data_IF_112004506796
#
_entry.id   IF_112004506796
#
_cell.length_a   1.000
_cell.length_b   1.000
_cell.length_c   1.000
_cell.angle_alpha   90.00
_cell.angle_beta   90.00
_cell.angle_gamma   90.00
#
_symmetry.space_group_name_H-M   'P 1'
#
loop_
_entity.id
_entity.type
_entity.pdbx_description
1 polymer ?
#
# COMPACT_ATOMS: atom_id res chain seq x y z
N UNK A 1 -16.24 17.97 -7.99
CA UNK A 1 -14.86 17.61 -7.41
C UNK A 1 -13.71 18.97 -6.84
N UNK A 2 -13.13 18.87 -5.57
CA UNK A 2 -12.75 19.23 -5.52
C UNK A 2 -11.04 19.64 -6.05
N UNK A 3 -10.65 18.87 -6.72
CA UNK A 3 -9.56 19.36 -8.15
C UNK A 3 -10.35 19.51 -9.27
N UNK A 4 -11.12 19.31 -9.49
CA UNK A 4 -12.28 20.37 -10.68
C UNK A 4 -12.15 21.57 -10.53
N UNK A 5 -12.73 21.95 -9.09
CA UNK A 5 -12.20 23.54 -8.51
C UNK A 5 -10.85 23.83 -8.50
N UNK A 6 -9.78 23.43 -8.27
CA UNK A 6 -8.54 23.53 -8.39
C UNK A 6 -8.16 24.01 -9.66
N UNK A 7 -8.29 23.11 -10.67
CA UNK A 7 -7.91 22.90 -11.98
C UNK A 7 -8.64 24.24 -12.34
N UNK A 8 -10.09 25.22 -12.46
CA UNK A 8 -10.51 25.51 -13.10
C UNK A 8 -9.79 26.96 -12.70
N UNK A 9 -10.01 27.19 -10.88
CA UNK A 9 -8.88 28.27 -10.19
C UNK A 9 -7.96 28.33 -10.82
N UNK A 10 -6.52 27.38 -11.03
CA UNK A 10 -5.68 27.42 -11.86
C UNK A 10 -5.32 28.74 -13.29
N UNK A 11 -6.56 27.52 -14.03
CA UNK A 11 -6.85 27.91 -15.61
C UNK A 11 -7.18 29.77 -15.29
N UNK A 12 -7.90 30.00 -14.42
CA UNK A 12 -8.00 31.29 -13.96
C UNK A 12 -7.13 32.21 -13.25
N UNK A 13 -5.89 31.78 -13.63
CA UNK A 13 -4.89 32.59 -12.51
C UNK A 13 -4.47 33.54 -13.18
N UNK A 14 -4.23 33.99 -14.83
CA UNK A 14 -3.92 34.67 -15.38
C UNK A 14 -4.54 36.49 -15.31
N UNK A 15 -6.14 35.57 -15.17
CA UNK A 15 -7.40 36.40 -15.45
C UNK A 15 -7.43 37.08 -13.48
N UNK A 16 -6.88 36.38 -12.85
CA UNK A 16 -7.18 37.54 -11.05
C UNK A 16 -5.81 37.85 -11.31
N UNK A 17 -4.86 37.24 -11.51
CA UNK A 17 -3.68 38.44 -11.65
C UNK A 17 -3.71 39.78 -12.09
N UNK A 18 -4.52 39.69 -13.56
CA UNK A 18 -4.58 40.67 -14.59
C UNK A 18 -6.03 41.44 -13.45
N UNK A 19 -6.28 41.33 -12.51
CA UNK A 19 -7.64 41.97 -11.75
C UNK A 19 -6.88 42.74 -10.50
N UNK A 20 -5.67 41.98 -9.75
CA UNK A 20 -4.98 42.40 -8.74
C UNK A 20 -3.92 43.05 -9.22
N UNK A 21 -3.27 43.68 -10.54
CA UNK A 21 -2.30 44.48 -10.94
C UNK A 21 -2.02 45.51 -10.51
N UNK A 22 -1.63 46.28 -9.02
CA UNK A 22 -1.80 46.86 -8.45
C UNK A 22 -1.03 46.79 -7.04
N UNK A 23 -1.08 45.52 -6.42
CA UNK A 23 -0.43 45.42 -5.40
C UNK A 23 0.25 43.79 -5.30
N UNK A 24 0.93 43.71 -5.28
CA UNK A 24 1.71 42.25 -4.49
C UNK A 24 1.05 41.73 -3.59
N UNK A 25 0.64 39.89 -3.79
CA UNK A 25 -0.49 39.56 -2.99
C UNK A 25 0.46 38.36 -2.83
N UNK A 26 1.07 38.45 -1.54
CA UNK A 26 1.50 37.52 -0.83
C UNK A 26 0.81 36.06 -0.65
N UNK A 27 -0.20 36.03 -0.42
CA UNK A 27 -1.73 35.71 -0.17
C UNK A 27 -2.17 34.69 -0.95
N UNK A 28 -2.65 35.24 -2.45
CA UNK A 28 -2.80 34.72 -3.71
C UNK A 28 -1.41 34.19 -3.90
N UNK A 29 0.05 34.00 -3.96
CA UNK A 29 0.69 33.38 -4.37
C UNK A 29 0.77 31.87 -2.90
N UNK A 30 0.77 32.43 -2.05
CA UNK A 30 1.01 31.20 -1.00
C UNK A 30 -0.53 30.13 -1.64
N UNK A 31 -1.55 31.11 -1.95
CA UNK A 31 -2.90 29.93 -2.06
C UNK A 31 -2.60 29.34 -3.47
N UNK A 32 -2.10 29.77 -4.41
CA UNK A 32 -1.20 29.04 -5.68
C UNK A 32 -0.38 27.65 -5.39
N UNK A 33 0.64 28.49 -4.52
CA UNK A 33 1.75 26.95 -4.65
C UNK A 33 1.77 26.54 -3.17
N UNK A 34 0.82 26.52 -2.45
CA UNK A 34 0.71 25.80 -1.06
C UNK A 34 -0.79 25.10 -0.75
N UNK A 35 -2.06 26.17 -1.19
CA UNK A 35 -3.32 25.68 -0.87
C UNK A 35 -4.28 25.11 -1.87
N UNK A 36 -3.55 25.49 -3.44
CA UNK A 36 -3.84 24.61 -4.50
C UNK A 36 -3.35 23.12 -4.67
N UNK A 37 -2.34 23.06 -4.42
CA UNK A 37 -1.22 21.56 -4.75
C UNK A 37 -1.75 20.79 -3.61
N UNK A 38 -2.17 21.30 -2.16
CA UNK A 38 -2.57 20.56 -1.13
C UNK A 38 -3.93 20.07 -1.64
N UNK A 39 -4.69 20.50 -2.67
CA UNK A 39 -5.67 19.66 -2.87
C UNK A 39 -5.66 17.88 -3.30
N UNK A 40 -4.75 17.63 -3.89
CA UNK A 40 -4.26 16.20 -3.98
C UNK A 40 -3.92 16.02 -3.35
N UNK A 41 -3.29 15.92 -1.70
CA UNK A 41 -3.13 15.08 -1.02
C UNK A 41 -4.15 15.39 -0.20
N UNK A 42 -5.10 16.58 -0.39
CA UNK A 42 -6.75 16.20 1.02
C UNK A 42 -7.50 15.24 -0.07
N UNK A 43 -7.55 14.83 -1.16
CA UNK A 43 -7.98 14.24 -2.03
C UNK A 43 -7.67 12.55 -1.59
N UNK A 44 -6.43 12.27 -1.46
CA UNK A 44 -5.83 11.40 -1.17
C UNK A 44 -6.15 10.52 -0.15
N UNK A 45 -6.30 11.70 0.96
CA UNK A 45 -6.84 11.48 2.57
C UNK A 45 -8.05 11.20 3.08
N UNK A 46 -9.03 11.79 1.77
CA UNK A 46 -10.48 11.35 1.92
C UNK A 46 -10.67 10.33 1.23
N UNK A 47 -9.99 9.84 0.00
CA UNK A 47 -10.30 8.55 -0.04
C UNK A 47 -9.55 7.22 1.25
N UNK A 48 -8.97 7.49 1.35
CA UNK A 48 -7.68 6.71 2.57
C UNK A 48 -9.15 6.60 3.62
N UNK A 49 -9.88 7.74 3.69
CA UNK A 49 -10.86 7.42 4.87
C UNK A 49 -12.10 6.28 4.68
N UNK A 50 -12.43 6.37 3.01
CA UNK A 50 -12.80 5.39 2.53
C UNK A 50 -12.43 4.05 2.71
N UNK A 51 -11.14 3.90 2.50
CA UNK A 51 -10.86 2.59 2.36
C UNK A 51 -10.60 1.63 4.09
N UNK A 52 -10.41 2.77 4.67
CA UNK A 52 -10.28 2.59 6.15
C UNK A 52 -11.80 2.36 6.67
N UNK A 53 -12.53 2.32 5.54
CA UNK A 53 -14.22 2.01 6.17
C UNK A 53 -14.45 1.21 5.61
N UNK A 54 -13.66 0.49 4.00
CA UNK A 54 -14.30 -0.54 3.09
C UNK A 54 -13.84 -1.57 4.00
N UNK A 55 -12.27 -1.72 4.73
CA UNK A 55 -11.63 -2.69 4.55
C UNK A 55 -11.45 -3.09 6.31
N UNK A 56 -11.25 -3.85 7.00
CA UNK A 56 -11.67 -4.27 8.29
C UNK A 56 -9.70 -4.32 8.31
N UNK A 57 -9.10 -3.09 8.04
CA UNK A 57 -7.83 -3.48 8.45
C UNK A 57 -7.07 -4.31 9.15
N UNK A 58 -7.09 -4.40 10.69
CA UNK A 58 -6.91 -5.06 12.11
C UNK A 58 -7.02 -6.42 11.99
N UNK A 59 -8.45 -6.87 11.09
CA UNK A 59 -9.07 -8.24 11.12
C UNK A 59 -8.29 -8.83 9.74
N UNK A 60 -7.69 -8.02 8.55
CA UNK A 60 -6.70 -8.29 7.49
C UNK A 60 -5.34 -8.99 8.01
N UNK A 61 -4.98 -8.41 9.03
CA UNK A 61 -3.66 -8.22 10.23
C UNK A 61 -3.42 -9.63 10.84
N UNK A 62 -4.94 -9.96 11.90
CA UNK A 62 -4.90 -10.96 12.34
C UNK A 62 -5.05 -11.93 11.81
N UNK A 63 -5.95 -12.16 10.68
CA UNK A 63 -5.82 -13.44 9.85
C UNK A 63 -4.49 -13.69 8.99
N UNK A 64 -3.64 -12.78 8.41
CA UNK A 64 -2.43 -12.91 7.87
C UNK A 64 -1.38 -13.77 9.25
N UNK A 65 -1.59 -12.74 10.21
CA UNK A 65 0.13 -13.53 11.08
C UNK A 65 -0.94 -14.64 12.12
N UNK A 66 -2.13 -14.68 11.90
CA UNK A 66 -2.77 -15.75 12.40
C UNK A 66 -2.60 -17.34 11.54
N UNK A 67 -1.76 -17.12 10.16
CA UNK A 67 -1.79 -18.16 9.21
C UNK A 67 -0.62 -18.80 9.66
N UNK A 68 -0.19 -20.13 9.32
CA UNK A 68 0.66 -20.92 9.75
C UNK A 68 1.98 -21.03 9.17
N UNK A 69 3.12 -19.98 8.72
CA UNK A 69 3.61 -20.27 7.93
C UNK A 69 5.02 -20.64 7.65
N UNK A 70 5.46 -21.35 9.10
CA UNK A 70 6.07 -22.91 9.30
C UNK A 70 5.59 -24.42 8.96
N UNK A 71 5.51 -24.28 8.00
CA UNK A 71 5.02 -25.88 6.95
C UNK A 71 5.73 -26.66 6.44
N UNK A 72 6.39 -27.93 6.44
CA UNK A 72 6.91 -28.80 5.69
C UNK A 72 6.30 -29.16 3.95
N UNK A 73 5.46 -28.91 3.58
CA UNK A 73 5.06 -29.24 2.60
C UNK A 73 4.47 -28.08 1.73
N UNK A 74 5.17 -28.35 0.49
CA UNK A 74 4.59 -27.18 -0.44
C UNK A 74 3.22 -27.09 -0.38
N UNK A 75 2.44 -26.18 -0.88
CA UNK A 75 0.89 -26.20 -0.86
C UNK A 75 0.57 -25.80 -2.45
N UNK A 76 -0.29 -26.69 -2.70
CA UNK A 76 -1.25 -26.24 -4.11
C UNK A 76 -2.27 -25.18 -4.09
N UNK A 77 -2.56 -25.01 -3.25
CA UNK A 77 -3.80 -23.59 -2.47
C UNK A 77 -3.22 -22.19 -1.75
N UNK A 78 -4.01 -21.48 -1.99
CA UNK A 78 -3.56 -19.81 -1.12
C UNK A 78 -4.17 -20.39 -0.09
N UNK A 79 -3.67 -19.53 0.70
CA UNK A 79 -4.50 -19.17 2.67
C UNK A 79 -5.45 -18.79 2.98
N UNK A 80 -6.53 -19.40 3.35
CA UNK A 80 -7.86 -18.84 3.49
C UNK A 80 -7.84 -17.09 3.57
N UNK A 81 -7.09 -16.61 4.62
CA UNK A 81 -7.40 -14.91 3.93
C UNK A 81 -7.20 -14.39 3.30
N UNK A 82 -6.88 -14.99 2.13
CA UNK A 82 -6.87 -14.95 0.39
C UNK A 82 -8.32 -14.42 0.20
N UNK A 83 -9.49 -15.66 0.60
CA UNK A 83 -10.73 -15.55 0.00
C UNK A 83 -11.34 -14.53 0.67
N UNK A 84 -11.23 -14.66 2.04
CA UNK A 84 -11.61 -13.31 3.11
C UNK A 84 -11.57 -12.07 2.69
N UNK A 85 -10.06 -11.25 1.66
CA UNK A 85 -9.74 -10.25 1.43
C UNK A 85 -10.43 -10.13 -0.10
N UNK A 86 -10.60 -11.36 -0.73
CA UNK A 86 -11.46 -10.73 -1.99
C UNK A 86 -12.83 -10.47 -1.62
N UNK A 87 -13.64 -11.10 -0.31
CA UNK A 87 -15.09 -11.58 -0.47
C UNK A 87 -14.91 -9.81 0.19
N UNK A 88 -14.70 -9.09 1.11
CA UNK A 88 -14.41 -7.91 1.42
C UNK A 88 -14.14 -7.21 -0.01
N UNK A 89 -13.23 -6.94 -0.60
CA UNK A 89 -13.02 -6.25 -1.95
C UNK A 89 -13.92 -6.57 -2.78
N UNK A 90 -14.91 -7.58 -3.12
CA UNK A 90 -16.56 -8.00 -3.63
C UNK A 90 -17.32 -7.06 -3.36
N UNK A 91 -17.20 -7.28 -2.05
CA UNK A 91 -18.57 -5.90 -1.11
C UNK A 91 -17.99 -4.46 -1.46
N UNK A 92 -17.13 -4.32 -1.49
CA UNK A 92 -16.71 -2.93 -1.26
C UNK A 92 -16.86 -2.52 -2.94
N UNK A 93 -16.38 -3.49 -4.35
CA UNK A 93 -16.81 -3.32 -5.52
C UNK A 93 -18.50 -3.19 -5.85
N UNK A 94 -18.96 -3.35 -5.05
CA UNK A 94 -20.88 -3.37 -5.59
C UNK A 94 -21.52 -2.03 -4.69
N UNK A 95 -20.62 -1.81 -3.82
CA UNK A 95 -20.90 -0.57 -2.98
C UNK A 95 -20.37 0.66 -4.07
N UNK A 96 -19.28 0.62 -5.00
CA UNK A 96 -18.22 1.60 -5.40
C UNK A 96 -19.62 2.21 -6.84
N UNK A 97 -19.83 0.43 -6.89
CA UNK A 97 -20.52 0.63 -8.17
C UNK A 97 -21.82 0.78 -8.01
N UNK A 98 -22.73 0.63 -7.56
CA UNK A 98 -24.04 1.71 -6.92
C UNK A 98 -23.60 3.13 -6.88
N UNK A 99 -22.84 3.27 -6.05
CA UNK A 99 -22.00 4.99 -5.79
C UNK A 99 -21.69 5.47 -7.22
N UNK A 100 -20.85 4.40 -8.33
CA UNK A 100 -20.99 5.31 -9.56
C UNK A 100 -22.39 5.98 -10.20
N UNK A 101 -22.92 4.77 -10.09
CA UNK A 101 -24.10 4.29 -10.75
C UNK A 101 -25.43 5.91 -10.32
N UNK A 102 -25.18 6.57 -8.95
CA UNK A 102 -26.17 7.15 -8.82
C UNK A 102 -25.49 8.84 -8.45
N UNK A 103 -23.91 8.60 -8.77
CA UNK A 103 -23.71 9.93 -8.52
C UNK A 103 -22.51 10.63 -10.12
N UNK A 104 -22.23 9.61 -10.92
CA UNK A 104 -21.96 9.59 -12.07
C UNK A 104 -19.55 9.86 -12.14
N UNK A 105 -19.86 9.05 -11.01
CA UNK A 105 -17.85 8.97 -10.38
C UNK A 105 -17.51 8.62 -11.93
N UNK A 106 -16.66 9.81 -12.15
CA UNK A 106 -15.41 9.87 -12.69
C UNK A 106 -14.23 8.48 -12.98
N UNK A 107 -14.17 7.99 -13.54
CA UNK A 107 -12.73 6.56 -13.78
C UNK A 107 -12.19 6.80 -13.12
N UNK A 108 -11.41 8.16 -13.53
CA UNK A 108 -10.19 8.35 -12.83
C UNK A 108 -10.38 8.41 -11.06
N UNK A 109 -11.49 9.18 -10.51
CA UNK A 109 -11.50 9.12 -9.40
C UNK A 109 -11.86 7.70 -8.46
N UNK A 110 -12.54 6.37 -9.30
CA UNK A 110 -12.79 5.05 -8.93
C UNK A 110 -11.27 4.66 -8.99
N UNK A 111 -10.53 4.87 -10.39
CA UNK A 111 -8.85 4.11 -10.10
C UNK A 111 -8.07 4.70 -8.83
N UNK A 112 -8.44 6.09 -8.24
CA UNK A 112 -7.17 6.42 -7.43
C UNK A 112 -8.21 6.07 -5.66
N UNK A 113 -9.52 5.49 -5.74
CA UNK A 113 -10.07 4.85 -4.94
C UNK A 113 -9.47 3.66 -4.48
N UNK A 114 -9.50 2.75 -5.64
CA UNK A 114 -8.31 1.21 -5.77
C UNK A 114 -7.57 1.41 -5.30
N UNK A 115 -6.51 2.77 -6.06
CA UNK A 115 -5.15 2.64 -5.67
C UNK A 115 -4.54 2.65 -3.96
N UNK A 116 -5.48 3.60 -3.51
CA UNK A 116 -5.67 4.15 -1.76
C UNK A 116 -6.33 2.22 -1.28
N UNK A 117 -7.29 1.77 -2.00
CA UNK A 117 -7.73 0.06 -0.99
C UNK A 117 -6.37 -0.80 -1.20
N UNK A 118 -6.17 -0.90 -2.27
CA UNK A 118 -4.84 -2.29 -2.78
C UNK A 118 -3.96 -1.87 -2.28
N UNK A 119 -3.23 -0.46 -2.09
CA UNK A 119 -2.35 -0.55 -1.28
C UNK A 119 -2.52 -0.59 0.33
N UNK A 120 -3.95 -0.24 0.99
CA UNK A 120 -4.10 -1.05 2.25
C UNK A 120 -4.06 -2.18 2.41
N UNK A 121 -4.61 -2.89 1.70
CA UNK A 121 -4.76 -4.44 1.74
C UNK A 121 -3.34 -4.52 1.79
N UNK A 122 -2.55 -4.49 0.85
CA UNK A 122 -0.82 -4.94 0.64
C UNK A 122 -0.50 -4.50 1.77
N UNK A 123 -0.15 -3.31 2.21
CA UNK A 123 0.02 -2.76 3.57
C UNK A 123 -0.33 -3.91 4.73
N UNK A 124 -1.26 -4.33 5.10
CA UNK A 124 -1.80 -5.22 5.85
C UNK A 124 -1.58 -6.34 5.25
N UNK A 125 -1.06 -6.96 4.67
CA UNK A 125 -0.09 -8.25 4.59
C UNK A 125 1.18 -7.92 4.91
N UNK A 126 2.12 -6.95 4.72
CA UNK A 126 3.08 -6.88 5.12
C UNK A 126 3.59 -6.78 6.56
N UNK A 127 2.33 -6.45 7.17
CA UNK A 127 2.24 -6.21 8.72
C UNK A 127 2.04 -7.48 9.57
N UNK A 128 0.90 -7.95 8.67
CA UNK A 128 0.34 -9.57 9.11
C UNK A 128 1.68 -10.41 9.03
N UNK A 129 2.50 -10.67 7.82
CA UNK A 129 3.71 -11.10 8.24
C UNK A 129 4.73 -10.28 8.68
N UNK A 130 4.79 -9.53 9.59
CA UNK A 130 5.66 -9.38 10.31
C UNK A 130 5.22 -9.51 11.45
N UNK A 131 3.41 -9.68 11.92
CA UNK A 131 3.24 -9.96 13.38
C UNK A 131 3.56 -11.73 13.51
N UNK A 132 3.77 -12.60 12.46
CA UNK A 132 4.05 -13.86 12.31
C UNK A 132 5.55 -14.24 12.64
N UNK A 133 5.74 -13.53 14.07
CA UNK A 133 7.05 -13.70 14.59
C UNK A 133 7.62 -14.93 14.89
N UNK A 134 7.18 -16.19 14.77
CA UNK A 134 7.36 -17.23 15.47
C UNK A 134 8.60 -18.17 14.59
N UNK A 135 8.26 -18.43 13.31
CA UNK A 135 9.28 -19.41 12.36
C UNK A 135 8.19 -18.83 10.65
N UNK A 136 9.18 -19.01 9.68
CA UNK A 136 9.00 -18.64 8.59
C UNK A 136 9.56 -20.09 7.56
N UNK A 137 9.07 -20.94 7.34
CA UNK A 137 9.79 -21.74 6.56
C UNK A 137 10.11 -21.70 4.67
N UNK A 138 11.21 -22.60 4.21
CA UNK A 138 10.95 -21.82 2.52
C UNK A 138 9.40 -22.13 2.36
N UNK A 139 8.82 -23.48 2.41
CA UNK A 139 7.61 -23.88 1.88
C UNK A 139 6.29 -22.57 2.28
N UNK A 140 6.71 -21.90 4.03
CA UNK A 140 5.57 -20.98 4.26
C UNK A 140 6.15 -19.48 3.24
N UNK A 141 7.27 -19.23 2.96
CA UNK A 141 7.83 -18.13 1.96
C UNK A 141 7.33 -18.46 0.66
N UNK A 142 7.00 -19.86 0.12
CA UNK A 142 6.44 -19.70 -1.09
C UNK A 142 4.91 -19.91 -1.19
N UNK A 143 4.32 -20.44 -0.12
CA UNK A 143 2.76 -19.51 0.20
C UNK A 143 2.47 -18.43 0.38
N UNK A 144 3.34 -17.92 0.80
CA UNK A 144 3.52 -15.92 0.19
C UNK A 144 2.84 -15.62 -1.07
N UNK A 145 3.90 -16.30 -1.54
CA UNK A 145 4.26 -15.95 -3.17
C UNK A 145 2.79 -16.43 -3.63
N UNK A 146 2.90 -17.64 -3.63
CA UNK A 146 1.33 -18.54 -3.99
C UNK A 146 0.21 -17.16 -3.52
N UNK A 147 -0.04 -17.14 -2.53
CA UNK A 147 -1.02 -16.36 -2.11
C UNK A 147 -1.35 -14.83 -2.25
N UNK A 148 -0.23 -14.43 -2.65
CA UNK A 148 0.15 -12.80 -3.52
C UNK A 148 -0.47 -13.32 -4.85
N UNK A 149 0.27 -13.99 -5.54
CA UNK A 149 -0.01 -13.77 -7.25
C UNK A 149 -1.48 -14.50 -7.19
N UNK A 150 -2.25 -15.62 -6.38
CA UNK A 150 -3.90 -15.55 -6.48
C UNK A 150 -4.79 -14.15 -6.03
N UNK A 151 -3.89 -13.45 -5.16
CA UNK A 151 -4.81 -12.46 -4.93
C UNK A 151 -4.71 -11.29 -6.14
N UNK A 152 -3.39 -11.02 -6.75
CA UNK A 152 -3.64 -10.20 -7.41
C UNK A 152 -4.30 -10.45 -8.61
N UNK A 153 -3.61 -11.75 -9.01
CA UNK A 153 -4.80 -12.21 -10.47
C UNK A 153 -6.29 -12.26 -10.33
N UNK A 154 -6.97 -12.13 -9.03
CA UNK A 154 -8.36 -12.02 -8.85
C UNK A 154 -8.69 -10.74 -8.70
N UNK A 155 -7.68 -9.69 -8.01
CA UNK A 155 -7.71 -8.51 -8.08
C UNK A 155 -8.01 -7.73 -9.70
N UNK A 156 -7.03 -8.32 -10.45
CA UNK A 156 -7.15 -7.76 -11.70
C UNK A 156 -8.16 -8.11 -12.81
N UNK A 157 -8.90 -8.88 -12.30
CA UNK A 157 -10.34 -9.45 -13.15
C UNK A 157 -11.43 -8.40 -12.42
N UNK A 158 -11.31 -8.36 -11.32
CA UNK A 158 -12.51 -7.70 -10.98
C UNK A 158 -12.45 -5.76 -10.73
N UNK A 159 -10.78 -5.57 -10.81
CA UNK A 159 -10.58 -3.66 -10.94
C UNK A 159 -10.13 -3.69 -12.03
N UNK A 160 -9.79 -4.17 -12.72
CA UNK A 160 -9.63 -3.93 -14.27
C UNK A 160 -8.10 -2.30 -14.49
N UNK A 161 -7.68 -2.95 -13.20
CA UNK A 161 -6.14 -2.41 -12.87
C UNK A 161 -5.26 -2.92 -13.77
N UNK A 162 -4.57 -2.84 -14.96
CA UNK A 162 -3.78 -3.40 -15.14
C UNK A 162 -2.31 -2.82 -15.29
N UNK A 163 -1.10 -2.73 -14.82
CA UNK A 163 -1.13 -4.18 -13.68
C UNK A 163 -1.66 -3.69 -12.06
N UNK A 164 -2.10 -4.64 -11.33
CA UNK A 164 -2.17 -4.04 -10.00
C UNK A 164 -1.38 -3.06 -9.50
N UNK A 165 -1.25 -2.07 -8.80
CA UNK A 165 -0.71 -0.83 -8.53
C UNK A 165 0.04 -1.66 -6.57
N UNK A 166 0.82 -1.79 -6.67
CA UNK A 166 1.69 -1.53 -4.95
C UNK A 166 2.07 -3.00 -5.27
N UNK A 167 1.81 -4.23 -6.18
CA UNK A 167 2.22 -5.22 -6.26
C UNK A 167 3.93 -5.41 -5.52
N UNK A 168 4.66 -4.94 -6.16
CA UNK A 168 6.03 -4.72 -6.15
C UNK A 168 6.17 -4.93 -4.15
N UNK A 169 5.07 -4.05 -3.61
CA UNK A 169 5.86 -3.75 -2.44
C UNK A 169 5.59 -4.74 -1.82
N UNK A 170 4.69 -5.73 -1.76
CA UNK A 170 4.69 -7.15 -0.99
C UNK A 170 5.55 -7.89 -1.30
N UNK A 171 5.88 -8.15 -2.76
CA UNK A 171 6.59 -8.76 -3.39
C UNK A 171 8.26 -8.97 -3.42
N UNK A 172 8.60 -7.81 -2.76
CA UNK A 172 10.38 -7.11 -2.85
C UNK A 172 10.39 -7.40 -0.94
N UNK A 173 9.25 -7.45 -0.31
CA UNK A 173 9.65 -7.95 1.49
C UNK A 173 9.48 -9.38 1.23
N UNK A 174 8.90 -10.29 0.58
CA UNK A 174 8.96 -11.57 0.07
C UNK A 174 10.40 -11.84 -0.07
N UNK A 175 10.51 -11.15 -1.76
CA UNK A 175 12.00 -11.84 -2.30
C UNK A 175 13.42 -11.50 -1.06
N UNK A 176 12.94 -10.45 -0.34
CA UNK A 176 13.79 -9.77 0.67
C UNK A 176 14.52 -11.02 1.96
N UNK A 177 13.98 -12.06 1.96
CA UNK A 177 14.03 -13.74 2.54
C UNK A 177 15.33 -14.05 2.23
N UNK A 178 15.51 -13.98 0.53
CA UNK A 178 15.93 -14.63 0.01
C UNK A 178 17.38 -14.02 -0.65
N UNK A 179 18.09 -12.86 0.42
CA UNK A 179 18.55 -12.12 0.10
C UNK A 179 20.03 -12.58 0.53
N UNK A 180 21.11 -12.39 -0.29
CA UNK A 180 22.66 -12.55 0.87
C UNK A 180 22.91 -11.33 1.89
N UNK A 181 23.08 -11.75 2.64
CA UNK A 181 23.76 -10.48 3.74
C UNK A 181 24.32 -9.36 2.82
N UNK A 182 25.05 -9.35 2.11
CA UNK A 182 25.72 -8.29 1.85
C UNK A 182 24.54 -7.50 0.60
N UNK A 183 23.64 -8.08 0.11
CA UNK A 183 22.48 -7.52 -0.97
C UNK A 183 21.01 -6.92 0.36
N UNK A 184 20.92 -7.81 1.09
CA UNK A 184 19.98 -7.46 1.57
C UNK A 184 20.45 -6.23 3.00
N UNK A 185 21.49 -5.85 3.04
CA UNK A 185 22.05 -4.11 3.95
C UNK A 185 21.38 -3.18 2.69
N UNK A 186 22.08 -3.61 1.58
CA UNK A 186 21.73 -2.80 0.58
C UNK A 186 20.07 -2.42 0.29
N UNK A 187 19.55 -3.52 0.35
CA UNK A 187 17.72 -3.63 0.10
C UNK A 187 17.24 -3.13 1.15
N UNK A 188 18.23 -3.00 2.59
CA UNK A 188 17.10 -2.09 3.54
C UNK A 188 17.54 -0.47 3.37
N UNK A 189 18.61 -0.01 2.69
CA UNK A 189 18.92 1.57 2.93
C UNK A 189 18.08 1.80 1.14
N UNK A 190 17.70 1.00 0.68
CA UNK A 190 16.98 1.57 -0.66
C UNK A 190 15.66 1.47 -0.57
N UNK A 191 14.72 0.41 0.80
CA UNK A 191 13.66 0.52 0.59
C UNK A 191 13.21 1.13 1.96
N UNK A 192 12.82 2.30 2.01
CA UNK A 192 12.29 3.15 3.33
C UNK A 192 11.07 3.28 3.54
N UNK A 193 10.05 2.16 2.73
CA UNK A 193 8.58 2.47 2.55
C UNK A 193 8.36 1.24 3.53
N UNK A 194 9.21 0.21 4.09
CA UNK A 194 8.82 -0.83 5.38
C UNK A 194 9.84 0.13 6.78
N UNK A 195 9.18 -0.36 7.74
CA UNK A 195 9.20 0.29 9.00
C UNK A 195 10.31 -0.48 9.72
N UNK A 196 10.59 -0.10 10.90
CA UNK A 196 11.82 -0.39 11.12
C UNK A 196 11.51 -2.03 11.78
N UNK A 197 10.24 -2.11 12.30
CA UNK A 197 10.11 -3.44 13.30
C UNK A 197 9.81 -4.29 12.03
N UNK A 198 9.54 -4.23 10.60
CA UNK A 198 9.37 -5.34 10.02
C UNK A 198 10.41 -5.43 9.07
N UNK A 199 11.26 -4.75 9.16
CA UNK A 199 12.96 -5.03 8.65
C UNK A 199 13.45 -5.93 9.93
N UNK A 200 13.11 -5.56 11.31
CA UNK A 200 13.90 -6.51 12.56
C UNK A 200 13.26 -7.57 12.40
N UNK A 201 12.01 -7.78 11.95
CA UNK A 201 11.29 -9.31 12.10
C UNK A 201 11.59 -10.11 11.22
N UNK A 202 11.89 -9.65 9.96
CA UNK A 202 12.35 -10.02 8.70
C UNK A 202 13.95 -11.02 9.02
N UNK A 203 14.67 -9.84 9.35
CA UNK A 203 16.11 -10.19 9.41
C UNK A 203 16.08 -11.66 10.84
N UNK A 204 15.03 -11.02 11.67
CA UNK A 204 15.37 -12.55 12.86
C UNK A 204 14.74 -13.94 12.29
N UNK A 205 13.95 -13.78 11.38
CA UNK A 205 13.75 -15.13 10.54
C UNK A 205 14.44 -15.59 9.16
N UNK A 206 15.57 -14.73 8.63
CA UNK A 206 16.73 -14.56 8.27
C UNK A 206 17.83 -15.84 8.79
N UNK A 207 17.80 -17.05 8.85
CA UNK A 207 18.64 -17.90 9.31
C UNK A 207 20.34 -17.61 8.44
N UNK A 208 20.46 -17.21 7.61
CA UNK A 208 21.37 -17.07 6.55
C UNK A 208 22.30 -15.63 6.91
N UNK A 209 21.67 -14.73 7.67
CA UNK A 209 22.50 -13.60 8.34
C UNK A 209 22.81 -14.01 9.60
N UNK A 210 24.43 -13.53 9.44
CA UNK A 210 24.99 -13.59 10.37
C UNK A 210 24.36 -12.70 11.87
N UNK A 211 24.78 -13.53 13.21
CA UNK A 211 24.00 -12.70 14.23
C UNK A 211 25.27 -11.57 14.70
N UNK A 212 26.72 -11.09 14.16
CA UNK A 212 27.09 -9.90 13.95
C UNK A 212 26.29 -8.53 13.19
N UNK A 213 25.71 -9.24 11.69
CA UNK A 213 25.27 -8.39 11.19
C UNK A 213 24.23 -8.10 11.19
N UNK A 214 23.31 -8.83 11.76
CA UNK A 214 21.79 -8.64 12.33
C UNK A 214 21.56 -7.38 13.38
N UNK A 215 22.92 -7.64 14.41
CA UNK A 215 22.67 -7.00 15.66
C UNK A 215 23.34 -5.60 15.10
N UNK A 216 24.27 -5.42 13.93
CA UNK A 216 24.84 -3.55 13.64
C UNK A 216 23.50 -3.61 12.68
N UNK A 217 22.90 -4.23 11.85
CA UNK A 217 21.90 -3.25 11.53
C UNK A 217 20.61 -3.14 11.82
N UNK A 218 20.06 -3.75 13.01
CA UNK A 218 19.72 -3.87 13.73
C UNK A 218 19.90 -1.63 14.83
N UNK A 219 20.87 -2.11 15.27
CA UNK A 219 21.44 -0.77 15.89
C UNK A 219 21.16 0.28 14.89
N UNK A 220 21.88 0.11 13.68
CA UNK A 220 21.63 1.37 12.12
C UNK A 220 19.91 1.90 12.25
N UNK A 221 19.32 0.87 12.75
CA UNK A 221 17.25 1.57 12.45
C UNK A 221 17.28 2.35 13.62
N UNK A 222 17.76 2.33 14.35
CA UNK A 222 17.32 2.70 15.95
C UNK A 222 18.04 4.27 15.84
N UNK A 223 18.81 4.93 14.93
CA UNK A 223 19.28 6.30 14.85
C UNK A 223 18.43 6.71 13.88
#
# INVERSE_FOLDING_TARGET
SLVFLANQIDILRPVIESLISHRPFPTLSKFYNQVLTAVADVRRLVYGCVASRALNYPRIIALVSSTKWDIADLQSQHSQYVDVILEEIDCFAKHLEELSRCTGLQRAVTETIWDVVIHSVFKALVQGYCESSKRCSSEGRALMQLDLTQLVAKIEEKVGLKPVPHTAFVENYIKAYYLPESSLEQWIQQHGEYTANQIITLLNVATHVSRKARARIISALDE
#
